data_IF_477797575635
#
_entry.id   IF_477797575635
#
_cell.length_a   1.000
_cell.length_b   1.000
_cell.length_c   1.000
_cell.angle_alpha   90.00
_cell.angle_beta   90.00
_cell.angle_gamma   90.00
#
_symmetry.space_group_name_H-M   'P 1'
#
loop_
_entity.id
_entity.type
_entity.pdbx_description
1 polymer ?
#
# COMPACT_ATOMS: atom_id res chain seq x y z
N UNK A 1 -15.80 69.32 -19.72
CA UNK A 1 -14.68 70.34 -20.57
C UNK A 1 -13.95 69.55 -20.16
N UNK A 2 -12.63 68.46 -21.29
CA UNK A 2 -11.52 69.35 -22.04
C UNK A 2 -10.87 68.39 -22.63
N UNK A 3 -10.70 67.48 -23.31
CA UNK A 3 -9.85 67.20 -24.19
C UNK A 3 -8.17 67.67 -24.48
N UNK A 4 -7.52 66.55 -25.09
CA UNK A 4 -6.56 66.66 -26.08
C UNK A 4 -4.97 66.65 -24.69
N UNK A 5 -3.85 66.17 -25.43
CA UNK A 5 -2.99 65.34 -26.30
C UNK A 5 -2.10 64.87 -25.84
N UNK A 6 -1.40 63.76 -26.67
CA UNK A 6 -0.49 63.51 -27.42
C UNK A 6 0.79 64.37 -27.11
N UNK A 7 2.04 63.92 -27.39
CA UNK A 7 2.63 62.70 -28.01
C UNK A 7 4.40 62.94 -27.78
N UNK A 8 4.77 61.61 -27.32
CA UNK A 8 6.79 61.29 -27.79
C UNK A 8 7.75 61.70 -26.62
N UNK A 9 8.42 61.83 -25.97
CA UNK A 9 9.85 61.00 -26.85
C UNK A 9 10.72 59.94 -26.53
N UNK A 10 11.15 59.66 -26.72
CA UNK A 10 12.45 58.89 -26.83
C UNK A 10 12.98 57.99 -25.70
N UNK A 11 13.60 56.42 -25.77
CA UNK A 11 14.53 56.06 -24.98
C UNK A 11 15.66 56.53 -25.09
N UNK A 12 16.05 56.22 -24.21
CA UNK A 12 17.50 56.23 -23.48
C UNK A 12 18.23 55.26 -22.67
N UNK A 13 18.76 54.14 -23.22
CA UNK A 13 19.39 53.13 -22.63
C UNK A 13 20.38 52.99 -21.81
N UNK A 14 19.86 52.56 -20.72
CA UNK A 14 21.21 52.53 -19.46
C UNK A 14 21.16 50.75 -19.33
N UNK A 15 22.09 50.20 -19.50
CA UNK A 15 22.15 49.06 -19.24
C UNK A 15 22.98 48.59 -17.89
N UNK A 16 22.44 48.82 -16.59
CA UNK A 16 23.33 48.55 -15.51
C UNK A 16 22.76 47.02 -14.95
N UNK A 17 23.95 46.30 -15.20
CA UNK A 17 24.07 44.98 -14.72
C UNK A 17 24.74 44.73 -13.81
N UNK A 18 23.59 44.70 -12.58
CA UNK A 18 23.63 44.57 -11.36
C UNK A 18 23.56 43.25 -10.71
N UNK A 19 24.50 42.38 -10.24
CA UNK A 19 24.00 40.27 -10.01
C UNK A 19 23.65 40.50 -9.03
N UNK A 20 22.36 40.21 -8.50
CA UNK A 20 21.74 39.41 -7.62
C UNK A 20 21.81 37.73 -7.78
N UNK A 21 23.04 36.97 -7.41
CA UNK A 21 23.01 35.67 -7.17
C UNK A 21 21.94 35.54 -6.25
N UNK A 22 20.77 35.43 -6.07
CA UNK A 22 19.60 34.53 -5.35
C UNK A 22 19.41 33.29 -6.14
N UNK A 23 20.77 32.34 -5.52
CA UNK A 23 20.52 31.34 -5.40
C UNK A 23 19.35 30.36 -4.96
N UNK A 24 18.06 30.25 -5.83
CA UNK A 24 16.86 29.51 -5.00
C UNK A 24 17.26 28.20 -5.46
N UNK A 25 17.52 27.49 -4.66
CA UNK A 25 18.19 25.84 -4.60
C UNK A 25 16.56 25.14 -4.43
N UNK A 26 15.78 25.65 -5.46
CA UNK A 26 14.56 24.32 -5.63
C UNK A 26 15.02 23.16 -5.23
N UNK A 27 15.06 22.59 -3.91
CA UNK A 27 14.86 21.10 -3.76
C UNK A 27 13.96 20.89 -4.13
N UNK A 28 13.04 20.76 -5.02
CA UNK A 28 12.53 19.64 -5.75
C UNK A 28 13.03 18.33 -5.30
N UNK A 29 12.61 17.59 -3.67
CA UNK A 29 12.89 16.41 -3.25
C UNK A 29 12.24 15.81 -4.75
N UNK A 30 12.82 14.90 -5.38
CA UNK A 30 12.22 13.59 -6.43
C UNK A 30 12.24 13.15 -4.86
N UNK A 31 10.58 12.71 -4.84
CA UNK A 31 10.44 11.13 -3.42
C UNK A 31 10.90 10.32 -3.65
N UNK A 32 11.56 9.90 -2.99
CA UNK A 32 12.77 8.90 -3.18
C UNK A 32 11.26 7.69 -3.75
N UNK A 33 11.13 7.28 -4.47
CA UNK A 33 10.26 6.24 -5.10
C UNK A 33 10.29 5.07 -4.37
N UNK A 34 9.12 4.98 -3.85
CA UNK A 34 8.77 4.05 -2.87
C UNK A 34 8.33 2.58 -3.55
N UNK A 35 9.97 1.87 -3.74
CA UNK A 35 10.16 1.18 -4.96
C UNK A 35 9.77 -0.26 -3.90
N UNK A 36 8.47 -0.54 -4.58
CA UNK A 36 7.91 -1.66 -3.74
C UNK A 36 8.93 -2.68 -4.75
N UNK A 37 9.89 -3.42 -4.17
CA UNK A 37 10.22 -4.46 -4.64
C UNK A 37 10.10 -5.50 -4.04
N UNK A 38 9.90 -6.77 -5.03
CA UNK A 38 10.16 -8.52 -4.57
C UNK A 38 11.21 -8.08 -3.63
N UNK A 39 11.38 -8.75 -2.44
CA UNK A 39 12.76 -8.72 -1.44
C UNK A 39 13.68 -10.25 -1.86
N UNK A 40 14.96 -9.43 -1.23
CA UNK A 40 15.90 -10.29 -2.18
C UNK A 40 17.01 -10.30 -1.21
N UNK A 41 17.66 -11.43 -0.34
CA UNK A 41 16.90 -12.84 -0.65
C UNK A 41 15.46 -12.68 -0.28
N UNK A 42 14.56 -13.67 -1.08
CA UNK A 42 13.18 -13.28 -0.80
C UNK A 42 12.49 -14.09 0.47
N UNK A 43 11.87 -13.62 1.19
CA UNK A 43 11.00 -14.29 1.98
C UNK A 43 9.69 -14.71 1.79
N UNK A 44 8.88 -14.68 3.47
CA UNK A 44 7.49 -14.73 3.31
C UNK A 44 6.92 -14.48 4.58
N UNK A 45 5.58 -14.39 4.84
CA UNK A 45 5.20 -13.60 6.07
C UNK A 45 3.87 -14.67 6.51
N UNK A 46 3.35 -15.08 7.76
CA UNK A 46 2.44 -15.91 8.23
C UNK A 46 1.91 -14.85 9.07
N UNK A 47 0.52 -14.70 9.17
CA UNK A 47 -0.16 -13.99 10.30
C UNK A 47 -1.93 -14.84 10.13
N UNK A 48 -2.32 -14.31 11.66
CA UNK A 48 -3.93 -14.50 11.41
C UNK A 48 -4.35 -14.02 12.92
N UNK A 49 -5.06 -13.14 13.01
CA UNK A 49 -5.55 -12.67 13.87
C UNK A 49 -7.02 -11.49 13.88
N UNK A 50 -7.57 -10.51 14.47
CA UNK A 50 -8.16 -9.64 14.02
C UNK A 50 -7.89 -7.93 14.23
N UNK A 51 -8.35 -7.01 13.76
CA UNK A 51 -7.92 -5.73 14.02
C UNK A 51 -9.46 -4.90 14.66
N UNK A 52 -9.47 -4.28 14.81
CA UNK A 52 -10.90 -3.33 15.18
C UNK A 52 -11.00 -2.34 14.18
N UNK A 53 -12.17 -2.50 13.60
CA UNK A 53 -12.56 -1.51 12.56
C UNK A 53 -13.17 -0.40 12.84
N UNK A 54 -13.86 1.32 12.33
CA UNK A 54 -13.58 2.36 12.67
C UNK A 54 -15.26 1.84 13.24
N UNK A 55 -15.49 1.41 12.79
CA UNK A 55 -17.62 1.38 13.76
C UNK A 55 -16.93 0.30 14.46
N UNK A 56 -15.54 -0.64 15.12
CA UNK A 56 -15.51 -0.89 16.21
C UNK A 56 -15.73 -2.38 16.37
N UNK A 57 -16.19 -2.87 15.78
CA UNK A 57 -16.24 -4.44 15.13
C UNK A 57 -14.89 -5.19 15.04
N UNK A 58 -14.88 -6.48 14.89
CA UNK A 58 -14.01 -7.21 14.48
C UNK A 58 -13.79 -7.55 13.08
N UNK A 59 -12.74 -7.54 12.23
CA UNK A 59 -12.73 -8.01 11.41
C UNK A 59 -11.27 -9.36 11.62
N UNK A 60 -11.44 -9.91 11.14
CA UNK A 60 -10.90 -11.61 11.15
C UNK A 60 -10.31 -11.55 9.96
N UNK A 61 -8.51 -12.14 10.12
CA UNK A 61 -7.62 -12.16 9.03
C UNK A 61 -7.05 -13.02 9.47
N UNK A 62 -6.67 -14.13 8.41
CA UNK A 62 -5.57 -14.97 8.08
C UNK A 62 -4.86 -14.96 6.71
N UNK A 63 -3.82 -15.47 6.68
CA UNK A 63 -2.82 -15.59 5.65
C UNK A 63 -1.34 -16.05 5.87
N UNK A 64 -0.84 -16.64 4.43
CA UNK A 64 0.64 -16.35 4.26
C UNK A 64 0.66 -15.78 2.93
N UNK A 65 1.68 -15.68 2.77
CA UNK A 65 2.25 -15.11 1.67
C UNK A 65 4.09 -14.67 1.20
N UNK A 66 4.12 -15.27 0.78
CA UNK A 66 5.74 -14.78 0.16
C UNK A 66 6.33 -15.50 -1.45
N UNK A 67 7.54 -15.74 -1.18
CA UNK A 67 8.17 -16.30 -2.50
C UNK A 67 8.48 -17.61 -2.43
N UNK A 68 7.98 -18.32 -3.70
CA UNK A 68 8.74 -19.92 -3.16
C UNK A 68 8.76 -20.44 -5.04
N UNK A 69 9.84 -20.86 -5.36
CA UNK A 69 10.18 -21.61 -6.82
C UNK A 69 10.28 -21.07 -7.63
N UNK A 70 10.76 -19.77 -7.72
CA UNK A 70 10.63 -18.64 -8.74
C UNK A 70 9.30 -18.01 -8.78
N UNK A 71 8.68 -17.63 -8.30
CA UNK A 71 7.29 -17.31 -8.09
C UNK A 71 6.94 -17.23 -6.67
N UNK A 72 5.21 -16.76 -6.54
CA UNK A 72 4.71 -16.76 -5.53
C UNK A 72 3.74 -17.70 -4.92
N UNK A 73 3.76 -17.50 -3.42
CA UNK A 73 2.77 -18.41 -2.94
C UNK A 73 2.05 -17.86 -2.13
N UNK A 74 1.11 -18.14 -1.87
CA UNK A 74 0.37 -18.29 -0.21
C UNK A 74 -1.43 -17.87 -0.55
N UNK A 75 -2.16 -17.62 0.78
CA UNK A 75 -3.72 -17.74 0.64
C UNK A 75 -3.78 -16.03 1.74
N UNK A 76 -4.65 -15.47 1.36
CA UNK A 76 -5.45 -14.47 2.24
C UNK A 76 -6.84 -14.40 2.42
N UNK A 77 -7.48 -14.79 3.54
CA UNK A 77 -9.15 -14.38 3.67
C UNK A 77 -8.83 -13.64 4.88
N UNK A 78 -10.06 -12.75 4.58
CA UNK A 78 -10.98 -11.78 5.53
C UNK A 78 -11.99 -11.43 6.26
N UNK A 79 -12.33 -11.26 7.08
CA UNK A 79 -13.46 -11.33 7.12
C UNK A 79 -14.20 -10.09 7.96
N UNK A 80 -14.81 -9.44 7.92
CA UNK A 80 -15.38 -8.24 8.47
C UNK A 80 -16.83 -8.78 9.57
N UNK A 81 -17.10 -8.73 10.98
CA UNK A 81 -18.05 -8.85 10.90
C UNK A 81 -19.35 -7.99 11.71
N UNK A 82 -18.39 -6.63 11.33
CA UNK A 82 -19.15 -5.34 11.09
C UNK A 82 -21.25 -5.87 10.92
N UNK A 83 -21.79 -5.95 11.25
CA UNK A 83 -23.40 -5.83 10.81
C UNK A 83 -23.91 -4.43 10.37
N UNK A 84 -23.25 -3.43 9.72
CA UNK A 84 -23.88 -2.03 9.41
C UNK A 84 -22.67 -1.56 8.49
N UNK A 85 -22.99 -0.39 7.64
CA UNK A 85 -22.07 -0.10 6.72
C UNK A 85 -22.03 -0.74 5.34
N UNK A 86 -20.96 0.02 4.62
CA UNK A 86 -20.89 -0.67 3.32
C UNK A 86 -20.07 -1.88 2.96
N UNK A 87 -19.05 -2.42 4.40
CA UNK A 87 -18.53 -3.51 4.28
C UNK A 87 -19.00 -4.77 5.10
N UNK A 88 -20.09 -4.44 5.23
CA UNK A 88 -20.72 -5.15 6.90
C UNK A 88 -20.79 -6.70 5.65
N UNK A 89 -20.13 -7.67 6.59
CA UNK A 89 -20.01 -9.15 6.44
C UNK A 89 -19.19 -9.54 5.16
N UNK A 90 -18.44 -8.35 4.63
CA UNK A 90 -17.71 -8.60 3.66
C UNK A 90 -16.61 -9.72 4.11
N UNK A 91 -16.85 -10.66 2.79
CA UNK A 91 -15.45 -11.84 2.93
C UNK A 91 -14.71 -11.59 1.66
N UNK A 92 -13.69 -12.07 2.06
CA UNK A 92 -12.61 -11.92 1.04
C UNK A 92 -11.64 -13.22 0.93
N UNK A 93 -11.48 -14.01 0.01
CA UNK A 93 -10.93 -15.29 -0.16
C UNK A 93 -10.09 -15.53 -1.29
N UNK A 94 -8.63 -15.37 -1.32
CA UNK A 94 -7.82 -15.34 -2.43
C UNK A 94 -8.05 -16.35 -2.95
N UNK A 95 -7.70 -16.09 -4.58
CA UNK A 95 -7.65 -17.79 -5.55
C UNK A 95 -6.27 -17.47 -6.12
N UNK A 96 -5.44 -16.66 -5.86
CA UNK A 96 -4.23 -16.26 -6.66
C UNK A 96 -3.62 -15.22 -5.74
N UNK A 97 -1.72 -15.32 -5.63
CA UNK A 97 -0.87 -14.35 -4.95
C UNK A 97 0.00 -13.86 -6.04
N UNK A 98 -0.54 -12.68 -6.99
CA UNK A 98 0.36 -12.20 -8.30
C UNK A 98 1.56 -11.35 -7.43
N UNK A 99 1.99 -11.15 -6.36
CA UNK A 99 3.06 -10.41 -5.78
C UNK A 99 3.20 -10.56 -4.28
N UNK A 100 4.62 -10.23 -3.83
CA UNK A 100 5.25 -10.35 -2.60
C UNK A 100 5.86 -8.87 -2.86
N UNK A 101 5.93 -7.81 -2.36
CA UNK A 101 6.50 -6.69 -2.17
C UNK A 101 7.24 -6.33 -0.96
N UNK A 102 7.83 -5.43 -0.91
CA UNK A 102 8.73 -5.28 0.36
C UNK A 102 8.37 -3.36 -0.14
N UNK A 103 7.66 -2.91 0.29
CA UNK A 103 7.22 -1.48 0.58
C UNK A 103 8.36 -0.58 0.77
N UNK A 104 9.76 -0.87 1.93
CA UNK A 104 10.87 -0.33 1.68
C UNK A 104 11.73 -0.88 2.41
N UNK A 105 13.11 -1.12 1.81
CA UNK A 105 14.36 -1.92 1.52
C UNK A 105 14.76 -2.25 2.62
N UNK A 106 14.77 -3.33 3.19
CA UNK A 106 15.06 -4.36 4.69
C UNK A 106 14.12 -3.90 5.45
N UNK A 107 12.68 -3.41 5.09
CA UNK A 107 11.64 -3.11 6.66
C UNK A 107 10.82 -4.72 6.83
N UNK A 108 10.36 -4.44 7.94
CA UNK A 108 9.65 -5.32 8.46
C UNK A 108 7.94 -5.72 7.62
N UNK A 109 7.64 -4.98 6.75
CA UNK A 109 6.92 -4.97 5.95
C UNK A 109 6.41 -5.02 5.07
N UNK A 110 5.21 -5.78 4.98
CA UNK A 110 4.91 -7.01 3.22
C UNK A 110 3.82 -6.33 2.59
N UNK A 111 3.56 -6.30 1.35
CA UNK A 111 2.82 -6.31 0.74
C UNK A 111 2.10 -7.82 0.38
N UNK A 112 1.34 -8.23 0.19
CA UNK A 112 0.89 -9.58 -0.45
C UNK A 112 -0.73 -9.19 -1.36
N UNK A 113 -0.26 -9.48 -2.86
CA UNK A 113 -1.30 -8.84 -3.93
C UNK A 113 -1.70 -9.96 -4.46
N UNK A 114 -2.87 -10.23 -5.09
CA UNK A 114 -3.40 -11.39 -6.19
C UNK A 114 -4.86 -10.59 -6.21
N UNK A 115 -5.68 -11.73 -6.44
CA UNK A 115 -7.30 -11.83 -7.22
C UNK A 115 -7.28 -12.96 -6.05
N UNK A 116 -8.69 -12.12 -5.61
CA UNK A 116 -9.76 -12.55 -4.36
C UNK A 116 -11.19 -12.55 -5.67
N UNK A 117 -11.79 -13.71 -4.70
CA UNK A 117 -13.55 -13.87 -4.72
C UNK A 117 -14.00 -13.12 -3.39
N UNK A 118 -14.40 -12.02 -3.39
CA UNK A 118 -15.78 -11.91 -2.51
C UNK A 118 -16.83 -11.88 -2.52
N UNK A 119 -17.75 -11.94 -0.88
CA UNK A 119 -19.22 -12.16 -1.09
C UNK A 119 -19.94 -10.88 -1.52
N UNK A 120 -19.32 -9.97 -1.53
CA UNK A 120 -20.40 -8.23 -2.25
C UNK A 120 -19.76 -7.88 -3.07
N UNK A 121 -18.59 -7.89 -3.56
CA UNK A 121 -18.55 -7.16 -4.88
C UNK A 121 -17.89 -7.99 -5.99
N UNK A 122 -18.01 -9.40 -5.55
CA UNK A 122 -17.31 -10.58 -6.90
C UNK A 122 -15.76 -10.61 -6.77
N UNK A 123 -15.16 -10.74 -8.17
CA UNK A 123 -13.74 -10.56 -8.41
C UNK A 123 -13.07 -9.23 -7.53
N UNK A 124 -12.32 -8.85 -6.82
CA UNK A 124 -11.14 -8.00 -6.75
C UNK A 124 -9.77 -8.49 -7.19
N UNK A 125 -9.08 -7.48 -7.36
CA UNK A 125 -7.75 -7.25 -6.96
C UNK A 125 -7.77 -6.93 -5.53
N UNK A 126 -6.71 -7.74 -4.56
CA UNK A 126 -6.29 -7.37 -3.39
C UNK A 126 -4.79 -6.51 -2.96
N UNK A 127 -4.71 -5.76 -1.50
CA UNK A 127 -3.61 -5.81 -1.57
C UNK A 127 -3.51 -5.87 0.44
N UNK A 128 -3.25 -6.84 0.71
CA UNK A 128 -2.83 -6.79 2.04
C UNK A 128 -1.65 -6.31 2.77
N UNK A 129 -1.59 -5.72 3.46
CA UNK A 129 -0.80 -5.28 3.78
C UNK A 129 0.16 -5.76 5.60
N UNK A 130 1.03 -6.40 5.49
CA UNK A 130 1.64 -6.87 7.01
C UNK A 130 2.98 -6.03 7.48
N UNK A 131 2.70 -6.27 9.15
CA UNK A 131 3.99 -5.49 9.27
C UNK A 131 4.34 -5.99 10.90
N UNK A 132 5.03 -7.14 10.77
CA UNK A 132 5.89 -7.33 12.22
C UNK A 132 7.13 -6.83 12.67
N UNK A 133 6.41 -6.43 14.08
CA UNK A 133 6.84 -5.53 14.81
C UNK A 133 7.83 -6.39 15.89
N UNK A 134 7.59 -7.53 16.40
CA UNK A 134 7.93 -8.17 17.18
C UNK A 134 7.32 -7.90 18.61
N UNK A 135 6.72 -9.52 18.86
CA UNK A 135 5.59 -8.74 20.19
C UNK A 135 6.93 -8.66 21.55
N UNK A 136 6.85 -7.32 22.30
CA UNK A 136 7.79 -7.61 23.84
C UNK A 136 6.97 -8.19 24.43
N UNK A 137 5.64 -8.44 24.32
CA UNK A 137 5.01 -9.09 25.42
C UNK A 137 4.19 -9.91 25.37
N UNK A 138 4.34 -11.46 25.14
CA UNK A 138 3.92 -12.40 24.47
C UNK A 138 2.72 -12.57 24.87
N UNK A 139 2.01 -12.10 26.31
CA UNK A 139 0.79 -12.77 27.25
C UNK A 139 -0.27 -12.09 27.36
N UNK A 140 -0.21 -10.34 27.18
CA UNK A 140 -1.45 -9.72 26.90
C UNK A 140 -2.22 -9.75 25.53
N UNK A 141 -1.96 -10.52 24.74
CA UNK A 141 -2.95 -10.89 23.07
C UNK A 141 -3.33 -9.56 22.57
N UNK A 142 -2.36 -8.67 22.79
CA UNK A 142 -2.39 -6.90 22.06
C UNK A 142 -0.70 -7.22 21.22
N UNK A 143 -0.99 -7.65 20.08
CA UNK A 143 0.44 -7.48 19.11
C UNK A 143 0.54 -6.08 19.14
N UNK A 144 2.26 -6.12 18.53
CA UNK A 144 2.59 -4.72 17.82
C UNK A 144 2.50 -5.04 16.51
N UNK A 145 2.25 -6.21 15.73
CA UNK A 145 2.54 -6.09 14.71
C UNK A 145 1.19 -5.14 13.70
N UNK A 146 0.75 -5.26 12.92
CA UNK A 146 -0.22 -4.21 12.16
C UNK A 146 -0.86 -5.18 10.58
N UNK A 147 -2.02 -5.19 10.47
CA UNK A 147 -2.82 -5.77 9.24
C UNK A 147 -3.47 -4.61 8.59
N UNK A 148 -3.22 -4.52 7.30
CA UNK A 148 -4.52 -3.77 6.42
C UNK A 148 -4.89 -4.17 5.05
N UNK A 149 -6.01 -3.55 4.77
CA UNK A 149 -6.66 -4.68 3.67
C UNK A 149 -7.21 -3.06 2.68
N UNK A 150 -6.55 -3.15 1.01
CA UNK A 150 -6.99 -2.53 0.41
C UNK A 150 -7.39 -3.53 -0.98
N UNK A 151 -9.15 -3.32 -1.36
CA UNK A 151 -9.58 -4.41 -2.31
C UNK A 151 -9.58 -3.07 -3.54
N UNK A 152 -9.65 -3.60 -5.01
CA UNK A 152 -10.10 -2.77 -6.77
C UNK A 152 -10.43 -3.96 -7.41
N UNK A 153 -11.81 -3.22 -7.72
CA UNK A 153 -12.73 -4.00 -8.58
C UNK A 153 -12.43 -3.67 -9.96
N UNK A 154 -12.08 -5.29 -10.78
CA UNK A 154 -12.13 -5.82 -12.07
C UNK A 154 -13.07 -5.62 -12.69
N UNK A 155 -13.84 -6.18 -12.25
CA UNK A 155 -15.69 -6.01 -12.95
C UNK A 155 -16.56 -4.59 -12.50
N UNK A 156 -17.20 -4.85 -13.78
CA UNK A 156 -18.38 -3.49 -13.54
C UNK A 156 -19.40 -4.31 -12.61
N UNK A 157 -20.14 -3.38 -11.39
CA UNK A 157 -19.64 -2.06 -11.50
C UNK A 157 -18.85 -1.42 -11.12
N UNK A 158 -18.02 -2.08 -10.52
CA UNK A 158 -16.81 -1.08 -9.54
C UNK A 158 -15.23 -1.55 -10.37
N UNK A 159 -15.14 -1.54 -11.41
CA UNK A 159 -14.15 -1.66 -12.28
C UNK A 159 -13.13 -0.24 -12.14
N UNK A 160 -12.13 -0.55 -11.69
CA UNK A 160 -10.81 0.25 -11.23
C UNK A 160 -11.34 1.00 -9.93
N UNK A 161 -12.77 1.02 -9.06
CA UNK A 161 -12.93 1.37 -7.97
C UNK A 161 -11.86 1.05 -6.95
N UNK A 162 -11.36 1.39 -6.00
CA UNK A 162 -10.44 0.91 -4.82
C UNK A 162 -10.69 1.22 -4.11
N UNK A 163 -10.98 0.90 -2.56
CA UNK A 163 -11.39 1.02 -1.49
C UNK A 163 -9.88 0.51 -0.14
N UNK A 164 -10.00 1.35 0.72
CA UNK A 164 -9.20 0.49 1.97
C UNK A 164 -10.23 0.01 2.49
N UNK A 165 -10.43 -1.41 2.79
CA UNK A 165 -11.47 -1.60 3.92
C UNK A 165 -11.11 -1.73 4.89
N UNK A 166 -9.42 -1.94 5.28
CA UNK A 166 -8.80 -1.50 6.80
C UNK A 166 -8.06 -1.26 6.42
N UNK A 167 -7.48 0.34 7.03
CA UNK A 167 -6.40 0.89 7.02
C UNK A 167 -4.80 0.29 8.03
N UNK A 168 -4.12 0.42 7.42
CA UNK A 168 -2.64 -0.69 8.07
C UNK A 168 -2.91 -0.41 9.61
N UNK A 169 -3.10 -0.74 10.89
CA UNK A 169 -3.59 -0.77 12.02
C UNK A 169 -2.94 -1.85 13.01
N UNK A 170 -2.59 -1.41 14.23
CA UNK A 170 -2.35 -2.80 15.53
C UNK A 170 -3.22 -3.73 15.70
N UNK A 171 -2.80 -5.05 15.38
CA UNK A 171 -4.28 -6.30 15.84
C UNK A 171 -4.35 -5.97 17.09
N UNK A 172 -5.81 -6.18 17.06
CA UNK A 172 -6.38 -6.46 18.40
C UNK A 172 -6.29 -7.87 19.35
N UNK A 173 -6.07 -8.58 18.49
CA UNK A 173 -5.30 -10.30 18.97
C UNK A 173 -4.83 -11.06 17.76
N UNK A 174 -4.15 -11.90 17.84
CA UNK A 174 -3.63 -13.10 16.97
C UNK A 174 -1.96 -12.16 16.88
N UNK A 175 -1.19 -12.85 15.75
CA UNK A 175 -0.08 -12.62 15.20
C UNK A 175 0.77 -12.91 14.07
N UNK A 176 2.00 -12.19 13.57
CA UNK A 176 2.05 -12.08 12.62
C UNK A 176 3.82 -12.49 12.46
N UNK A 177 4.12 -13.32 11.82
CA UNK A 177 5.73 -13.61 11.75
C UNK A 177 6.12 -13.32 10.08
N UNK A 178 7.16 -12.43 10.49
CA UNK A 178 8.02 -12.40 9.33
C UNK A 178 9.05 -13.57 9.18
N UNK A 179 9.16 -14.75 8.28
CA UNK A 179 10.44 -15.83 8.58
C UNK A 179 11.16 -15.24 7.35
N UNK A 180 12.49 -15.53 7.84
CA UNK A 180 13.97 -15.65 7.19
C UNK A 180 14.28 -15.90 5.75
N UNK A 181 14.52 -15.16 4.57
CA UNK A 181 14.96 -16.33 3.53
C UNK A 181 15.62 -17.72 3.43
N UNK A 182 15.21 -18.38 2.99
CA UNK A 182 15.80 -19.87 2.34
C UNK A 182 16.18 -20.14 1.07
N UNK A 183 16.76 -21.61 1.01
CA UNK A 183 17.12 -21.40 -0.82
C UNK A 183 16.03 -21.33 -1.36
N UNK A 184 14.92 -22.21 -0.86
CA UNK A 184 13.46 -22.16 -1.85
C UNK A 184 12.41 -20.92 -1.96
N UNK A 185 13.13 -19.94 -1.13
CA UNK A 185 12.12 -18.69 -1.33
C UNK A 185 13.17 -17.79 -2.63
N UNK A 186 12.80 -18.42 -3.86
CA UNK A 186 12.82 -17.45 -4.59
C UNK A 186 12.01 -17.12 -5.58
N UNK A 187 12.07 -15.55 -5.34
CA UNK A 187 10.98 -15.09 -6.42
C UNK A 187 11.55 -14.91 -8.14
N UNK A 188 10.44 -14.81 -8.39
CA UNK A 188 10.42 -14.64 -9.95
C UNK A 188 11.62 -13.63 -10.80
N UNK A 189 12.37 -14.04 -11.89
CA UNK A 189 13.75 -13.66 -12.35
C UNK A 189 13.10 -11.92 -12.76
N UNK A 190 11.82 -11.49 -13.14
CA UNK A 190 11.55 -10.65 -13.60
C UNK A 190 10.05 -10.06 -12.35
N UNK A 191 10.11 -9.15 -11.57
CA UNK A 191 9.06 -8.52 -10.64
C UNK A 191 8.14 -8.18 -11.69
N UNK A 192 6.18 -8.38 -10.92
CA UNK A 192 5.83 -7.99 -11.50
C UNK A 192 5.72 -6.37 -11.83
N UNK A 193 4.84 -5.70 -12.34
CA UNK A 193 4.34 -4.50 -12.30
C UNK A 193 3.06 -4.12 -11.08
N UNK A 194 3.67 -3.61 -9.93
CA UNK A 194 2.65 -3.61 -8.63
C UNK A 194 1.59 -3.06 -8.62
N UNK A 195 0.97 -2.33 -9.76
CA UNK A 195 -0.73 -1.66 -10.17
C UNK A 195 -0.79 -2.65 -10.97
N UNK A 196 -0.77 -3.40 -11.68
CA UNK A 196 -1.42 -4.57 -12.22
C UNK A 196 -1.36 -5.84 -11.17
N UNK A 197 -0.43 -5.98 -10.30
CA UNK A 197 -0.60 -6.87 -9.17
C UNK A 197 -1.79 -6.65 -8.26
N UNK A 198 -1.04 -5.77 -7.50
CA UNK A 198 -2.23 -5.29 -6.43
C UNK A 198 -3.64 -4.39 -6.79
N UNK A 199 -3.49 -4.04 -8.14
CA UNK A 199 -4.86 -3.47 -8.85
C UNK A 199 -5.20 -2.02 -8.61
N UNK A 200 -4.33 -1.37 -7.89
CA UNK A 200 -3.70 -0.06 -7.20
C UNK A 200 -2.77 0.05 -6.46
N UNK A 201 -1.70 1.58 -6.41
CA UNK A 201 -1.10 1.57 -5.71
C UNK A 201 -1.14 1.76 -3.50
N UNK A 202 -0.28 1.38 -3.31
CA UNK A 202 -0.80 1.68 -1.36
C UNK A 202 -1.36 3.04 -0.91
N UNK A 203 -1.88 4.40 -1.66
CA UNK A 203 -2.43 5.03 -1.43
C UNK A 203 -3.43 4.82 -0.29
N UNK A 204 -3.39 5.34 0.79
CA UNK A 204 -4.19 5.39 1.89
C UNK A 204 -4.34 4.09 2.60
N UNK A 205 -3.79 3.46 2.63
CA UNK A 205 -3.13 1.77 3.41
C UNK A 205 -2.73 2.25 4.79
N UNK A 206 -1.82 3.31 4.52
CA UNK A 206 -0.80 3.54 6.05
C UNK A 206 0.36 3.33 5.78
N UNK A 207 0.91 3.67 7.11
CA UNK A 207 1.93 3.26 7.40
C UNK A 207 2.53 3.01 9.06
#
# INVERSE_FOLDING_TARGET
MSKERRTITRLVLTLVVTGFLASVAIFTGIPAAKAHIVPFPCDFTTGGGFVITDNGYHANFGLVGGCKHDGFFGHVNFVDHDETGEYAGLHVSSDSIDAYFEPAPGSNVRDICGTADTNLFGTVKFRARTEDNSDPSPGDGRGVDKFGLKLTGVSPPFTGISAVIVSTRVLAGGHIELHKPNPSNTGPSTPPDEISACGSDDSGLGY
#
